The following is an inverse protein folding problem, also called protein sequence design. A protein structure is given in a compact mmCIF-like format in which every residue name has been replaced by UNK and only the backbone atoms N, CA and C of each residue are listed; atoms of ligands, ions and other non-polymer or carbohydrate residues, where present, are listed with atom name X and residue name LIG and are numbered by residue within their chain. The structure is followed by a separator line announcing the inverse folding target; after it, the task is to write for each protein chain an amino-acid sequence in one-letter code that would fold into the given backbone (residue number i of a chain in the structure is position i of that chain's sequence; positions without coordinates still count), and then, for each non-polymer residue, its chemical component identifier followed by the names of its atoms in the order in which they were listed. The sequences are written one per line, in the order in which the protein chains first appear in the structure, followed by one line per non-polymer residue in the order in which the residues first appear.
data_IF_082865685261
#
_entry.id   IF_082865685261
#
_cell.length_a   1.000
_cell.length_b   1.000
_cell.length_c   1.000
_cell.angle_alpha   90.00
_cell.angle_beta   90.00
_cell.angle_gamma   90.00
#
_symmetry.space_group_name_H-M   'P 1'
#
loop_
_entity.id
_entity.type
_entity.pdbx_description
1 polymer ?
#
# COMPACT_ATOMS: atom_id res chain seq x y z
N UNK A 1 15.00 52.20 20.69
CA UNK A 1 15.73 53.14 20.31
C UNK A 1 16.91 52.65 19.59
N UNK A 2 16.67 52.06 18.04
CA UNK A 2 16.36 53.41 17.04
C UNK A 2 16.75 52.35 15.37
N UNK A 3 15.62 52.73 14.63
CA UNK A 3 15.37 53.11 13.33
C UNK A 3 16.37 51.62 12.59
N UNK A 4 15.58 51.77 11.11
CA UNK A 4 14.81 51.89 9.93
C UNK A 4 15.45 50.97 9.27
N UNK A 5 14.12 50.72 8.08
CA UNK A 5 14.08 50.56 6.65
C UNK A 5 14.92 49.59 5.84
N UNK A 6 14.32 48.73 4.53
CA UNK A 6 13.85 48.74 3.56
C UNK A 6 15.07 47.96 2.56
N UNK A 7 14.32 47.07 1.47
CA UNK A 7 14.45 46.73 0.22
C UNK A 7 15.86 46.16 -0.15
N UNK A 8 15.86 45.27 -0.95
CA UNK A 8 14.64 44.39 -2.23
C UNK A 8 15.33 43.60 -3.30
N UNK A 9 15.01 43.08 -4.19
CA UNK A 9 15.39 42.56 -5.33
C UNK A 9 15.58 40.90 -5.37
N UNK A 10 14.45 40.24 -5.79
CA UNK A 10 15.08 38.75 -6.45
C UNK A 10 15.71 38.86 -8.06
N UNK A 11 16.15 38.34 -8.46
CA UNK A 11 15.59 37.35 -10.11
C UNK A 11 15.84 36.04 -9.80
N UNK A 12 14.75 35.37 -10.08
CA UNK A 12 14.41 34.17 -11.14
C UNK A 12 15.39 33.64 -12.07
N UNK A 13 15.55 32.88 -12.11
CA UNK A 13 15.86 31.98 -13.25
C UNK A 13 14.87 30.96 -13.43
N UNK A 14 13.84 31.24 -14.62
CA UNK A 14 13.02 30.51 -14.85
C UNK A 14 13.46 29.09 -15.72
N UNK A 15 12.76 28.23 -15.24
CA UNK A 15 12.38 26.92 -16.89
C UNK A 15 12.41 27.07 -17.92
N UNK A 16 13.22 26.49 -18.75
CA UNK A 16 13.43 26.06 -20.01
C UNK A 16 12.93 24.72 -20.26
N UNK A 17 12.15 24.83 -20.95
CA UNK A 17 12.26 23.31 -21.75
C UNK A 17 12.41 22.96 -23.52
N UNK A 18 12.77 22.16 -23.34
CA UNK A 18 13.20 22.09 -25.30
C UNK A 18 13.72 20.66 -25.37
N UNK A 19 12.67 19.10 -25.89
CA UNK A 19 12.25 19.16 -26.80
C UNK A 19 13.42 17.93 -27.58
N UNK A 20 13.12 16.96 -27.48
CA UNK A 20 13.78 16.05 -28.18
C UNK A 20 12.59 14.51 -27.72
N UNK A 21 12.24 13.71 -28.78
CA UNK A 21 11.71 13.19 -30.30
C UNK A 21 10.83 12.55 -30.50
N UNK A 22 10.03 12.93 -30.83
CA UNK A 22 9.16 11.33 -31.89
C UNK A 22 9.39 10.72 -32.76
N UNK A 23 9.70 9.94 -33.26
CA UNK A 23 9.81 8.61 -34.29
C UNK A 23 8.88 7.74 -34.17
N UNK A 24 7.95 7.93 -35.50
CA UNK A 24 7.21 7.01 -35.65
C UNK A 24 7.31 5.90 -36.15
N UNK A 25 6.43 4.99 -36.55
CA UNK A 25 6.42 3.50 -36.20
C UNK A 25 6.67 3.38 -37.96
N UNK A 26 8.21 2.36 -37.94
CA UNK A 26 7.87 1.84 -39.24
C UNK A 26 7.41 0.40 -39.30
N UNK A 27 7.08 -0.22 -40.42
CA UNK A 27 6.46 -1.49 -40.87
C UNK A 27 7.66 -2.33 -40.81
N UNK A 28 6.99 -3.79 -40.35
CA UNK A 28 7.33 -4.32 -41.79
C UNK A 28 6.34 -5.92 -41.47
N UNK A 29 5.70 -5.87 -42.95
CA UNK A 29 4.73 -6.99 -43.32
C UNK A 29 5.25 -8.48 -43.23
N UNK A 30 4.28 -9.13 -43.14
CA UNK A 30 4.45 -10.74 -43.96
C UNK A 30 5.37 -11.85 -43.83
N UNK A 31 5.01 -13.08 -42.49
CA UNK A 31 4.83 -13.67 -43.43
C UNK A 31 4.09 -14.89 -42.10
N UNK A 32 2.87 -15.22 -42.58
CA UNK A 32 2.62 -16.77 -42.56
C UNK A 32 3.04 -17.41 -43.59
N UNK A 33 3.43 -18.83 -43.19
CA UNK A 33 3.25 -20.17 -43.66
C UNK A 33 2.54 -21.15 -43.26
N UNK A 34 2.01 -22.19 -43.71
CA UNK A 34 0.49 -22.99 -43.05
C UNK A 34 1.21 -24.09 -42.25
N UNK A 35 0.58 -24.59 -41.54
CA UNK A 35 0.82 -26.12 -41.19
C UNK A 35 1.49 -27.16 -40.43
N UNK A 36 1.33 -27.03 -39.11
CA UNK A 36 1.74 -28.18 -38.92
C UNK A 36 0.51 -28.76 -37.64
N UNK A 37 0.05 -29.86 -38.03
CA UNK A 37 -0.89 -31.28 -37.08
C UNK A 37 -0.50 -31.06 -35.69
N UNK A 38 -1.10 -31.84 -34.56
CA UNK A 38 -0.74 -31.55 -33.09
C UNK A 38 0.17 -32.82 -32.74
N UNK A 39 1.31 -32.16 -32.34
CA UNK A 39 2.61 -33.59 -31.82
C UNK A 39 2.28 -33.48 -29.71
N UNK A 40 1.26 -33.91 -29.39
CA UNK A 40 1.09 -34.81 -28.18
C UNK A 40 2.58 -34.67 -27.52
N UNK A 41 3.24 -33.83 -26.67
CA UNK A 41 4.52 -33.97 -25.79
C UNK A 41 4.08 -33.42 -24.39
N UNK A 42 3.70 -34.14 -23.14
CA UNK A 42 3.54 -33.65 -22.09
C UNK A 42 4.69 -32.63 -21.43
N UNK A 43 4.58 -31.28 -22.53
CA UNK A 43 5.57 -30.26 -21.36
C UNK A 43 5.35 -30.17 -20.08
N UNK A 44 6.85 -30.67 -19.29
CA UNK A 44 7.41 -30.77 -17.97
C UNK A 44 6.75 -29.50 -17.36
N UNK A 45 6.13 -29.66 -16.29
CA UNK A 45 5.30 -29.07 -15.37
C UNK A 45 6.33 -27.75 -14.85
N UNK A 46 6.22 -26.55 -15.86
CA UNK A 46 6.87 -25.59 -15.37
C UNK A 46 6.62 -25.12 -14.02
N UNK A 47 7.78 -25.10 -13.01
CA UNK A 47 7.08 -24.46 -12.07
C UNK A 47 6.57 -23.42 -11.61
N UNK A 48 5.34 -23.08 -10.88
CA UNK A 48 4.18 -21.95 -10.70
C UNK A 48 5.07 -21.21 -10.37
N UNK A 49 5.50 -19.88 -10.94
CA UNK A 49 6.28 -18.54 -10.51
C UNK A 49 4.93 -18.35 -9.60
N UNK A 50 5.75 -18.02 -8.15
CA UNK A 50 4.67 -17.64 -7.21
C UNK A 50 4.19 -16.23 -7.21
N UNK A 51 3.12 -16.17 -7.43
CA UNK A 51 2.61 -14.84 -7.87
C UNK A 51 2.97 -13.84 -6.58
N UNK A 52 3.86 -12.49 -6.70
CA UNK A 52 4.09 -12.04 -5.54
C UNK A 52 2.95 -11.45 -4.87
N UNK A 53 2.83 -11.50 -3.87
CA UNK A 53 1.20 -11.20 -3.28
C UNK A 53 1.43 -9.59 -3.00
N UNK A 54 0.22 -8.92 -3.47
CA UNK A 54 0.72 -7.13 -4.12
C UNK A 54 0.20 -7.00 -2.20
N UNK A 55 0.87 -6.07 -1.89
CA UNK A 55 0.89 -5.56 -0.53
C UNK A 55 0.18 -3.98 -0.13
N UNK A 56 -0.92 -3.77 -0.46
CA UNK A 56 -1.36 -2.80 0.13
C UNK A 56 -1.22 -1.99 1.15
N UNK A 57 -0.82 -1.12 1.12
CA UNK A 57 -0.64 0.05 2.48
C UNK A 57 -1.92 0.69 3.03
N UNK A 58 -2.56 0.27 3.92
CA UNK A 58 -3.53 1.45 4.39
C UNK A 58 -3.31 1.99 5.98
N UNK A 59 -4.06 2.95 6.43
CA UNK A 59 -3.57 3.91 7.58
C UNK A 59 -4.89 4.31 8.01
N UNK A 60 -4.95 3.67 9.56
CA UNK A 60 -6.54 3.66 9.72
C UNK A 60 -6.11 4.87 10.90
N UNK A 61 -7.61 5.53 10.95
CA UNK A 61 -7.58 6.41 12.52
C UNK A 61 -8.42 5.64 13.30
N UNK A 62 -8.10 5.57 14.91
CA UNK A 62 -8.25 4.91 15.68
C UNK A 62 -8.25 6.13 16.76
N UNK A 63 -9.17 6.06 18.32
CA UNK A 63 -9.00 6.93 19.19
C UNK A 63 -7.53 6.36 19.69
N UNK A 64 -7.17 7.22 20.52
CA UNK A 64 -5.73 7.65 21.34
C UNK A 64 -5.40 6.28 22.49
N UNK A 65 -7.15 5.87 23.31
CA UNK A 65 -6.86 4.72 23.82
C UNK A 65 -6.84 3.30 23.07
N UNK A 66 -7.19 2.63 22.15
CA UNK A 66 -7.32 2.09 21.05
C UNK A 66 -5.79 1.92 20.73
N UNK A 67 -5.37 3.08 20.33
CA UNK A 67 -3.75 2.78 19.42
C UNK A 67 -3.01 2.47 20.80
N UNK A 68 -3.07 2.76 22.38
CA UNK A 68 -2.23 2.28 23.31
C UNK A 68 -2.36 0.72 23.29
N UNK A 69 -3.38 -0.01 23.34
CA UNK A 69 -3.68 -1.31 23.16
C UNK A 69 -2.50 -1.91 22.12
N UNK A 70 -2.82 -1.30 21.15
CA UNK A 70 -1.81 -1.85 19.91
C UNK A 70 -0.18 -1.75 20.52
N UNK A 71 0.47 -0.76 21.35
CA UNK A 71 1.28 -0.81 22.13
C UNK A 71 1.73 -2.37 23.20
N UNK A 72 0.91 -1.95 24.26
CA UNK A 72 0.58 -2.71 25.07
C UNK A 72 0.95 -4.06 24.67
N UNK A 73 0.07 -5.01 23.59
CA UNK A 73 0.32 -6.04 22.36
C UNK A 73 1.57 -6.66 22.17
N UNK A 74 2.25 -5.43 21.28
CA UNK A 74 4.16 -5.04 21.11
C UNK A 74 4.49 -5.39 22.39
N UNK A 75 4.17 -5.20 23.35
CA UNK A 75 5.10 -5.08 24.95
C UNK A 75 5.24 -6.42 25.78
N UNK A 76 3.95 -6.76 25.29
CA UNK A 76 3.73 -8.86 25.34
C UNK A 76 4.46 -9.44 24.97
N UNK A 77 4.07 -9.04 23.18
CA UNK A 77 5.15 -10.18 22.48
C UNK A 77 6.20 -10.00 22.36
N UNK A 78 6.75 -8.66 22.98
CA UNK A 78 8.42 -8.19 23.13
C UNK A 78 8.93 -9.25 24.18
N UNK A 79 8.40 -9.11 25.59
CA UNK A 79 8.42 -9.45 26.33
C UNK A 79 8.50 -11.52 26.21
N UNK A 80 7.61 -11.63 25.49
CA UNK A 80 7.42 -13.14 24.91
C UNK A 80 9.10 -13.73 24.15
N UNK A 81 9.49 -12.74 23.84
CA UNK A 81 10.46 -12.93 23.35
C UNK A 81 10.50 -12.70 22.03
N UNK A 82 9.28 -12.61 20.94
CA UNK A 82 8.68 -12.07 19.62
C UNK A 82 8.39 -10.38 19.65
N UNK A 83 9.29 -9.88 19.34
CA UNK A 83 9.54 -8.30 18.71
C UNK A 83 8.30 -8.14 17.52
N UNK A 84 7.07 -7.85 17.81
CA UNK A 84 6.50 -7.87 16.46
C UNK A 84 5.76 -6.08 15.97
N UNK A 85 5.97 -5.94 14.96
CA UNK A 85 5.28 -4.77 13.97
C UNK A 85 4.05 -4.67 14.25
N UNK A 86 3.50 -3.49 14.22
CA UNK A 86 1.73 -2.93 14.48
C UNK A 86 1.34 -3.83 13.02
N UNK A 87 1.49 -3.35 11.66
CA UNK A 87 0.95 -4.15 10.82
C UNK A 87 1.17 -5.94 11.02
N UNK A 88 1.87 -6.53 11.94
CA UNK A 88 1.60 -7.84 12.45
C UNK A 88 0.54 -7.95 13.29
N UNK A 89 0.33 -7.17 13.98
CA UNK A 89 -0.87 -7.06 15.09
C UNK A 89 -1.85 -7.02 14.57
N UNK A 90 -2.36 -6.05 14.24
CA UNK A 90 -3.29 -5.63 13.03
C UNK A 90 -3.68 -7.57 12.18
N UNK A 91 -3.08 -7.83 11.92
CA UNK A 91 -2.83 -8.96 10.47
C UNK A 91 -3.72 -9.96 11.42
N UNK A 92 -2.81 -9.74 12.68
CA UNK A 92 -3.29 -11.46 13.88
C UNK A 92 -4.61 -10.75 14.43
N UNK A 93 -5.03 -10.00 14.30
CA UNK A 93 -6.15 -9.91 14.72
C UNK A 93 -7.21 -9.76 14.37
N UNK A 94 -7.11 -9.80 12.53
CA UNK A 94 -8.20 -9.83 11.62
C UNK A 94 -8.13 -10.97 11.63
N UNK A 95 -7.22 -11.82 11.46
CA UNK A 95 -7.16 -13.56 11.60
C UNK A 95 -8.05 -13.88 12.38
N UNK A 96 -8.04 -13.61 13.98
CA UNK A 96 -8.95 -13.52 15.13
C UNK A 96 -10.57 -13.69 15.48
N UNK A 97 -10.65 -12.50 14.59
CA UNK A 97 -11.76 -12.05 14.07
C UNK A 97 -12.51 -12.84 13.33
N UNK A 98 -11.78 -13.13 12.04
CA UNK A 98 -11.99 -13.92 11.45
C UNK A 98 -13.03 -15.60 11.67
N UNK A 99 -11.72 -15.98 12.94
CA UNK A 99 -12.32 -17.14 13.53
C UNK A 99 -13.55 -17.45 14.40
N UNK A 100 -14.20 -16.43 14.73
CA UNK A 100 -15.41 -16.10 15.84
C UNK A 100 -16.77 -16.60 15.24
N UNK A 101 -17.26 -16.59 16.18
CA UNK A 101 -18.93 -16.89 15.74
C UNK A 101 -19.88 -15.84 15.23
N UNK A 102 -20.29 -15.84 13.95
CA UNK A 102 -21.14 -14.12 14.15
C UNK A 102 -21.73 -14.03 15.12
N UNK A 103 -22.12 -14.42 16.16
CA UNK A 103 -22.83 -13.59 17.29
C UNK A 103 -22.02 -12.85 17.88
N UNK A 104 -20.46 -13.99 18.56
CA UNK A 104 -19.13 -13.29 18.51
C UNK A 104 -18.57 -11.93 18.22
N UNK A 105 -18.54 -11.95 16.75
CA UNK A 105 -18.51 -10.74 15.94
C UNK A 105 -19.20 -9.40 16.24
N UNK A 106 -20.37 -9.57 15.79
CA UNK A 106 -22.02 -8.89 15.73
C UNK A 106 -21.31 -8.14 17.47
N UNK A 107 -21.31 -8.90 18.53
CA UNK A 107 -20.88 -7.93 19.72
C UNK A 107 -19.66 -7.29 19.77
N UNK A 108 -19.03 -8.12 19.67
CA UNK A 108 -17.29 -7.09 19.65
C UNK A 108 -17.42 -6.06 18.69
N UNK A 109 -18.58 -5.95 17.59
CA UNK A 109 -18.54 -4.86 16.75
C UNK A 109 -19.45 -3.91 17.50
N UNK A 110 -20.24 -4.23 18.18
CA UNK A 110 -21.19 -3.17 18.70
C UNK A 110 -20.52 -2.38 19.87
N UNK A 111 -19.60 -2.37 20.62
CA UNK A 111 -19.04 -2.27 21.08
C UNK A 111 -17.85 -1.09 20.84
N UNK A 112 -17.75 -0.63 19.50
CA UNK A 112 -17.03 0.33 18.91
C UNK A 112 -17.86 1.44 18.78
N UNK A 113 -16.90 2.81 19.40
CA UNK A 113 -17.59 3.73 19.09
C UNK A 113 -17.22 4.05 17.73
N UNK A 114 -18.44 4.74 17.31
CA UNK A 114 -18.33 5.37 15.30
C UNK A 114 -17.59 6.61 15.97
N UNK A 115 -16.43 6.05 15.04
CA UNK A 115 -15.22 7.93 15.19
C UNK A 115 -16.35 8.45 13.74
N UNK A 116 -16.61 9.72 14.32
CA UNK A 116 -16.72 10.58 13.04
C UNK A 116 -15.37 10.96 11.97
N UNK A 117 -15.22 9.89 11.47
CA UNK A 117 -13.61 9.90 10.09
C UNK A 117 -14.28 10.73 9.09
N UNK A 118 -14.26 12.00 8.99
CA UNK A 118 -13.50 12.60 7.72
C UNK A 118 -11.96 12.34 7.29
N UNK A 119 -11.72 12.21 6.22
CA UNK A 119 -10.51 12.37 5.60
C UNK A 119 -10.05 13.72 5.80
N UNK A 120 -9.02 14.40 6.08
CA UNK A 120 -8.64 15.70 6.89
C UNK A 120 -8.64 15.68 4.61
N UNK A 121 -9.21 17.00 4.59
CA UNK A 121 -9.09 17.74 3.92
C UNK A 121 -7.42 18.10 3.94
N UNK A 122 -6.92 17.37 2.99
CA UNK A 122 -5.60 17.85 2.55
C UNK A 122 -5.12 19.26 2.87
N UNK A 123 -4.01 20.15 3.73
CA UNK A 123 -3.48 21.52 3.13
C UNK A 123 -3.49 21.13 1.40
#
# INVERSE_FOLDING_TARGET
MTTKKTASVVPTTARKASVRKAVSPAANEVAKPVAKMPRTEPAAKKPKKEQKIKVVRDSFTMPEGEYLKIAEIKDICAKAGQPVKKSEVLRAGLKALAAMTPAQLKRALAGLEKIKTGRPKKP
#
